data_IF_399244142664
#
_entry.id   IF_399244142664
#
_cell.length_a   1.000
_cell.length_b   1.000
_cell.length_c   1.000
_cell.angle_alpha   90.00
_cell.angle_beta   90.00
_cell.angle_gamma   90.00
#
_symmetry.space_group_name_H-M   'P 1'
#
loop_
_entity.id
_entity.type
_entity.pdbx_description
1 polymer ?
#
# COMPACT_ATOMS: atom_id res chain seq x y z
N UNK A 1 13.40 -30.37 55.25
CA UNK A 1 12.96 -31.42 53.77
C UNK A 1 12.10 -30.89 53.25
N UNK A 2 12.36 -29.91 52.25
CA UNK A 2 12.15 -30.01 51.11
C UNK A 2 10.23 -29.75 50.55
N UNK A 3 9.61 -28.64 50.51
CA UNK A 3 8.82 -28.43 50.02
C UNK A 3 8.12 -27.15 49.31
N UNK A 4 9.39 -25.84 49.27
CA UNK A 4 9.50 -24.92 48.70
C UNK A 4 9.79 -24.19 47.42
N UNK A 5 9.98 -25.73 46.59
CA UNK A 5 10.58 -25.83 45.19
C UNK A 5 9.44 -25.59 44.30
N UNK A 6 8.92 -26.46 44.62
CA UNK A 6 7.80 -27.02 43.61
C UNK A 6 6.43 -25.75 42.75
N UNK A 7 6.63 -24.72 43.59
CA UNK A 7 5.65 -23.98 43.67
C UNK A 7 6.20 -22.73 42.54
N UNK A 8 7.73 -22.42 42.17
CA UNK A 8 7.92 -21.81 41.06
C UNK A 8 7.78 -22.27 39.84
N UNK A 9 7.35 -23.58 39.62
CA UNK A 9 7.78 -23.89 37.87
C UNK A 9 6.55 -24.00 37.25
N UNK A 10 5.59 -23.47 38.10
CA UNK A 10 3.72 -24.09 37.47
C UNK A 10 3.93 -22.20 36.81
N UNK A 11 4.39 -21.04 37.25
CA UNK A 11 4.54 -19.61 36.61
C UNK A 11 5.06 -19.68 35.11
N UNK A 12 5.61 -20.33 34.45
CA UNK A 12 6.58 -20.28 33.21
C UNK A 12 5.78 -20.76 32.21
N UNK A 13 4.67 -21.79 32.58
CA UNK A 13 4.21 -22.41 31.18
C UNK A 13 2.85 -21.38 30.36
N UNK A 14 2.40 -20.75 30.96
CA UNK A 14 0.93 -19.92 30.50
C UNK A 14 1.45 -18.60 29.63
N UNK A 15 2.13 -18.16 28.59
CA UNK A 15 2.29 -17.15 28.26
C UNK A 15 2.48 -17.54 26.28
N UNK A 16 2.52 -18.71 25.75
CA UNK A 16 2.65 -18.35 24.22
C UNK A 16 1.62 -18.00 23.77
N UNK A 17 1.60 -16.36 24.11
CA UNK A 17 0.55 -15.42 22.87
C UNK A 17 1.16 -15.49 21.56
N UNK A 18 0.85 -16.42 21.00
CA UNK A 18 1.37 -16.21 19.39
C UNK A 18 1.16 -15.22 18.75
N UNK A 19 2.08 -14.15 18.38
CA UNK A 19 2.02 -12.62 18.04
C UNK A 19 1.78 -13.40 16.68
N UNK A 20 0.37 -13.56 15.62
CA UNK A 20 -0.03 -13.04 14.34
C UNK A 20 0.65 -12.18 13.76
N UNK A 21 2.06 -12.20 13.18
CA UNK A 21 2.64 -11.26 12.83
C UNK A 21 1.55 -10.98 11.54
N UNK A 22 1.12 -9.36 11.01
CA UNK A 22 0.72 -9.47 10.08
C UNK A 22 1.61 -10.12 8.46
N UNK A 23 1.82 -11.19 7.34
CA UNK A 23 2.42 -11.57 6.60
C UNK A 23 1.69 -10.88 5.40
N UNK A 24 2.33 -9.78 5.13
CA UNK A 24 2.00 -8.99 3.83
C UNK A 24 3.57 -10.16 2.81
N UNK A 25 2.69 -10.41 1.71
CA UNK A 25 3.58 -10.75 0.70
C UNK A 25 4.31 -10.07 0.03
N UNK A 26 5.16 -9.60 -0.61
CA UNK A 26 6.18 -8.97 -1.77
C UNK A 26 5.48 -9.31 -2.80
N UNK A 27 5.17 -8.22 -3.32
CA UNK A 27 4.07 -8.70 -4.88
C UNK A 27 5.41 -7.78 -6.35
N UNK A 28 6.39 -8.64 -6.83
CA UNK A 28 6.93 -7.96 -8.14
C UNK A 28 5.89 -7.93 -9.25
N UNK A 29 6.43 -6.72 -10.14
CA UNK A 29 5.89 -6.72 -11.56
C UNK A 29 6.92 -7.27 -12.57
N UNK A 30 5.85 -7.74 -13.03
CA UNK A 30 6.60 -8.20 -15.14
C UNK A 30 6.90 -7.23 -15.62
N UNK A 31 7.95 -7.04 -16.56
CA UNK A 31 7.89 -6.17 -17.56
C UNK A 31 6.24 -5.35 -17.82
N UNK A 32 5.32 -6.08 -18.07
CA UNK A 32 4.00 -5.65 -18.94
C UNK A 32 3.23 -5.29 -17.66
N UNK A 33 3.82 -5.29 -16.21
CA UNK A 33 2.93 -4.69 -15.04
C UNK A 33 2.04 -5.67 -14.62
N UNK A 34 2.35 -7.35 -14.67
CA UNK A 34 1.31 -8.42 -14.40
C UNK A 34 2.61 -8.90 -12.87
N UNK A 35 1.12 -8.97 -11.88
CA UNK A 35 1.39 -9.52 -10.48
C UNK A 35 0.79 -11.01 -9.94
N UNK A 36 2.37 -12.05 -10.45
CA UNK A 36 1.67 -13.11 -10.48
C UNK A 36 1.92 -13.55 -9.09
N UNK A 37 2.81 -13.39 -8.24
CA UNK A 37 1.97 -13.44 -6.74
C UNK A 37 0.70 -13.55 -6.44
N UNK A 38 -0.26 -12.43 -7.07
CA UNK A 38 -1.84 -12.77 -6.36
C UNK A 38 -2.35 -13.77 -6.67
N UNK A 39 -3.04 -14.24 -5.77
CA UNK A 39 -3.69 -15.50 -5.87
C UNK A 39 -5.06 -15.31 -7.08
N UNK A 40 -4.93 -16.58 -7.87
CA UNK A 40 -5.89 -16.62 -8.86
C UNK A 40 -7.14 -16.57 -8.93
N UNK A 41 -7.52 -16.17 -7.70
CA UNK A 41 -8.86 -15.84 -7.91
C UNK A 41 -9.09 -13.98 -7.71
N UNK A 42 -8.32 -13.10 -7.75
CA UNK A 42 -8.06 -12.10 -7.96
C UNK A 42 -7.45 -11.76 -9.22
N UNK A 43 -6.93 -12.97 -10.19
CA UNK A 43 -6.09 -12.99 -11.96
C UNK A 43 -7.43 -12.65 -13.09
N UNK A 44 -7.05 -11.68 -13.81
CA UNK A 44 -5.80 -10.78 -14.19
C UNK A 44 -5.38 -9.77 -12.85
N UNK A 45 -3.86 -9.92 -12.49
CA UNK A 45 -3.61 -8.86 -12.02
C UNK A 45 -2.51 -8.32 -12.28
N UNK A 46 -2.80 -7.12 -12.57
CA UNK A 46 -1.87 -5.33 -13.73
C UNK A 46 -1.82 -4.55 -13.12
N UNK A 47 -0.91 -4.09 -12.54
CA UNK A 47 -0.11 -2.19 -12.71
C UNK A 47 0.16 -1.76 -13.95
N UNK A 48 -0.76 -0.95 -15.10
CA UNK A 48 -0.24 -0.11 -15.95
C UNK A 48 -0.10 1.03 -14.83
N UNK A 49 1.62 1.65 -15.30
CA UNK A 49 1.85 3.43 -15.42
C UNK A 49 2.01 3.64 -16.55
N UNK A 50 1.85 4.58 -17.22
CA UNK A 50 2.53 5.07 -18.40
C UNK A 50 2.96 6.48 -17.63
N UNK A 51 4.60 6.48 -17.51
CA UNK A 51 5.48 7.83 -17.18
C UNK A 51 5.41 8.71 -17.79
N UNK A 52 5.31 10.30 -17.69
CA UNK A 52 5.13 11.00 -18.38
C UNK A 52 6.75 11.03 -19.44
N UNK A 53 6.91 11.94 -20.50
CA UNK A 53 8.25 13.07 -20.84
C UNK A 53 9.05 13.41 -19.86
N UNK A 54 9.95 13.37 -20.48
CA UNK A 54 11.29 13.87 -19.44
C UNK A 54 10.90 15.76 -19.41
N UNK A 55 11.31 16.09 -18.25
CA UNK A 55 10.59 17.62 -18.23
C UNK A 55 9.46 17.77 -17.66
N UNK A 56 8.27 16.96 -17.96
CA UNK A 56 6.95 17.09 -17.57
C UNK A 56 6.86 17.48 -16.21
N UNK A 57 6.05 18.32 -15.44
CA UNK A 57 5.66 18.57 -14.77
C UNK A 57 5.88 17.28 -13.07
N UNK A 58 4.48 16.64 -14.06
CA UNK A 58 4.23 15.63 -13.14
C UNK A 58 4.76 14.31 -14.11
N UNK A 59 5.23 13.56 -13.20
CA UNK A 59 6.58 12.25 -13.79
C UNK A 59 5.25 11.07 -14.16
N UNK A 60 4.35 11.43 -13.59
CA UNK A 60 2.83 9.93 -14.29
C UNK A 60 2.19 10.55 -15.03
N UNK A 61 1.62 10.06 -16.41
CA UNK A 61 0.70 10.60 -16.93
C UNK A 61 -0.52 9.36 -16.60
N UNK A 62 -0.62 8.04 -16.36
CA UNK A 62 -1.66 7.28 -16.15
C UNK A 62 -1.19 6.45 -15.25
N UNK A 63 -2.18 5.69 -14.19
CA UNK A 63 -2.03 4.41 -13.43
C UNK A 63 -3.67 3.71 -13.78
N UNK A 64 -3.66 2.68 -14.04
CA UNK A 64 -4.62 1.78 -13.99
C UNK A 64 -4.27 0.56 -13.37
N UNK A 65 -5.09 0.13 -12.30
CA UNK A 65 -5.31 -1.30 -11.56
C UNK A 65 -5.71 -1.75 -12.23
N UNK A 66 -5.86 -3.33 -12.71
CA UNK A 66 -6.69 -4.63 -13.00
C UNK A 66 -6.57 -5.50 -12.39
N UNK A 67 -7.68 -5.74 -11.69
CA UNK A 67 -7.68 -7.14 -10.61
C UNK A 67 -9.17 -7.83 -10.92
N UNK A 68 -8.66 -9.31 -11.71
CA UNK A 68 -10.09 -9.90 -12.27
C UNK A 68 -10.92 -9.05 -13.00
N UNK A 69 -12.07 -8.95 -13.38
CA UNK A 69 -13.12 -8.28 -13.86
C UNK A 69 -12.99 -6.47 -13.35
N UNK A 70 -12.45 -6.29 -12.27
CA UNK A 70 -12.95 -4.93 -12.05
C UNK A 70 -11.45 -4.36 -12.21
N UNK A 71 -11.45 -3.07 -12.57
CA UNK A 71 -10.44 -1.95 -12.92
C UNK A 71 -10.63 -0.82 -12.46
N UNK A 72 -9.93 0.17 -12.19
CA UNK A 72 -9.89 1.43 -11.66
C UNK A 72 -8.69 1.78 -12.11
N UNK A 73 -8.70 3.23 -13.19
CA UNK A 73 -7.93 4.55 -13.61
C UNK A 73 -7.96 5.54 -12.17
N UNK A 74 -6.85 6.04 -12.11
CA UNK A 74 -6.71 7.09 -11.10
C UNK A 74 -6.81 8.46 -11.88
N UNK A 75 -7.40 9.38 -10.92
CA UNK A 75 -7.68 10.50 -11.48
C UNK A 75 -6.69 11.08 -11.69
N UNK A 76 -6.37 12.74 -12.60
CA UNK A 76 -5.34 13.17 -13.27
C UNK A 76 -5.36 13.65 -11.96
N UNK A 77 -6.11 14.22 -11.03
CA UNK A 77 -5.36 15.02 -9.88
C UNK A 77 -4.78 14.17 -8.74
N UNK A 78 -5.12 12.61 -9.04
CA UNK A 78 -4.17 11.65 -7.79
C UNK A 78 -3.01 11.59 -8.33
N UNK A 79 -2.56 11.43 -9.68
CA UNK A 79 -1.64 10.78 -10.64
C UNK A 79 -1.01 12.24 -10.72
N UNK A 80 -1.13 13.01 -10.79
CA UNK A 80 -0.28 14.40 -10.51
C UNK A 80 0.74 14.61 -8.84
N UNK A 81 0.17 13.61 -8.41
CA UNK A 81 0.47 13.67 -6.56
C UNK A 81 1.85 12.32 -6.45
N UNK A 82 1.93 11.74 -7.66
CA UNK A 82 3.20 10.56 -7.84
C UNK A 82 4.47 11.11 -7.73
N UNK A 83 5.17 10.80 -6.96
CA UNK A 83 6.96 11.08 -7.56
C UNK A 83 7.48 10.46 -8.47
N UNK A 84 7.43 9.09 -8.63
CA UNK A 84 7.70 7.99 -9.09
C UNK A 84 7.94 8.83 -11.09
N UNK A 85 9.43 8.49 -11.41
CA UNK A 85 9.97 8.47 -13.01
C UNK A 85 9.94 7.18 -13.83
N UNK A 86 10.05 5.95 -12.96
CA UNK A 86 10.31 4.64 -13.71
C UNK A 86 9.40 3.66 -12.60
N UNK A 87 9.71 2.26 -13.24
CA UNK A 87 8.61 1.23 -12.75
C UNK A 87 9.70 0.67 -11.27
N UNK A 88 10.97 0.77 -11.74
CA UNK A 88 11.52 0.24 -10.67
C UNK A 88 11.56 1.09 -8.93
N UNK A 89 10.75 2.22 -9.39
CA UNK A 89 10.33 3.16 -7.89
C UNK A 89 9.13 3.01 -7.65
N UNK A 90 8.73 1.78 -8.37
CA UNK A 90 7.29 1.23 -7.78
C UNK A 90 7.52 -0.05 -7.03
N UNK A 91 6.80 -0.09 -6.24
CA UNK A 91 6.91 -1.62 -4.90
C UNK A 91 5.15 -2.01 -4.54
N UNK A 92 5.24 -3.15 -4.68
CA UNK A 92 3.58 -3.58 -4.12
C UNK A 92 4.06 -4.71 -3.01
N UNK A 93 2.70 -5.06 -2.00
CA UNK A 93 2.83 -5.95 -1.17
C UNK A 93 1.20 -5.98 -0.94
N UNK A 94 0.91 -7.57 -1.00
CA UNK A 94 -0.47 -8.07 -0.58
C UNK A 94 -0.71 -8.60 0.38
N UNK A 95 -1.80 -8.91 1.14
CA UNK A 95 -2.36 -9.62 1.99
C UNK A 95 -3.60 -9.87 1.43
N UNK A 96 -4.05 -11.33 1.94
CA UNK A 96 -5.13 -12.14 1.59
C UNK A 96 -5.73 -12.95 2.40
N UNK A 97 -4.92 -13.08 3.73
CA UNK A 97 -5.15 -14.23 5.14
C UNK A 97 -6.08 -13.49 6.16
N UNK A 98 -7.00 -12.36 5.73
CA UNK A 98 -8.22 -11.62 6.37
C UNK A 98 -9.06 -12.31 6.37
N UNK A 99 -9.10 -13.94 6.99
CA UNK A 99 -10.22 -14.32 7.22
C UNK A 99 -11.63 -13.93 7.73
N UNK A 100 -12.95 -14.34 7.59
CA UNK A 100 -14.21 -13.03 7.80
C UNK A 100 -14.45 -12.56 8.80
N UNK A 101 -14.36 -11.85 8.66
CA UNK A 101 -14.12 -10.76 10.50
C UNK A 101 -12.89 -9.79 10.27
N UNK A 102 -12.03 -9.85 9.77
CA UNK A 102 -10.77 -8.59 9.93
C UNK A 102 -11.74 -7.09 9.52
N UNK A 103 -11.03 -6.33 10.15
CA UNK A 103 -11.47 -4.65 9.60
C UNK A 103 -11.14 -4.24 8.48
N UNK A 104 -10.32 -4.74 7.87
CA UNK A 104 -9.50 -4.30 6.38
C UNK A 104 -9.93 -5.69 5.33
N UNK A 105 -10.47 -5.96 4.29
CA UNK A 105 -10.50 -6.85 3.17
C UNK A 105 -9.04 -6.89 2.85
N UNK A 106 -8.95 -7.53 1.98
CA UNK A 106 -7.89 -8.67 1.28
C UNK A 106 -7.33 -6.93 0.48
N UNK A 107 -5.87 -7.30 0.28
CA UNK A 107 -5.67 -5.87 -0.23
C UNK A 107 -4.16 -5.99 -0.90
N UNK A 108 -4.05 -5.10 -1.64
CA UNK A 108 -2.93 -4.80 -2.40
C UNK A 108 -2.03 -3.12 -2.14
N UNK A 109 -1.40 -3.28 -1.34
CA UNK A 109 -1.00 -2.13 -1.23
C UNK A 109 0.24 -1.54 -2.89
N UNK A 110 0.17 -0.31 -2.64
CA UNK A 110 0.97 -0.13 -3.90
C UNK A 110 2.06 1.49 -3.55
N UNK A 111 3.30 1.75 -3.89
CA UNK A 111 4.04 2.62 -3.22
C UNK A 111 4.58 3.29 -4.31
N UNK A 112 4.71 4.36 -4.60
CA UNK A 112 5.16 4.96 -5.83
C UNK A 112 6.17 6.12 -4.99
N UNK A 113 7.62 5.61 -5.06
CA UNK A 113 8.48 5.90 -4.27
C UNK A 113 9.32 7.31 -5.16
N UNK A 114 9.95 8.76 -4.56
CA UNK A 114 10.55 9.37 -5.32
C UNK A 114 11.84 9.15 -5.46
N UNK A 115 12.55 9.68 -6.50
CA UNK A 115 14.02 9.59 -7.29
C UNK A 115 14.76 9.62 -5.75
N UNK A 116 15.36 8.97 -5.53
CA UNK A 116 16.70 8.72 -4.42
C UNK A 116 17.55 9.83 -4.60
N UNK A 117 18.16 11.17 -4.10
CA UNK A 117 18.91 12.34 -4.08
C UNK A 117 19.78 12.19 -3.45
N UNK A 118 21.44 11.71 -4.33
CA UNK A 118 22.50 11.54 -3.67
C UNK A 118 22.74 10.45 -2.94
N UNK A 119 24.07 10.16 -2.68
CA UNK A 119 25.31 8.58 -2.00
C UNK A 119 24.72 9.59 -0.41
N UNK A 120 24.08 9.04 0.32
CA UNK A 120 23.72 9.08 1.80
C UNK A 120 21.93 9.67 2.39
N UNK A 121 21.62 9.97 1.56
CA UNK A 121 19.96 10.49 1.67
C UNK A 121 19.25 9.29 2.27
N UNK A 122 18.96 9.03 3.37
CA UNK A 122 17.89 8.18 3.77
C UNK A 122 16.99 8.63 4.14
N UNK A 123 16.28 10.14 4.16
CA UNK A 123 15.22 10.76 3.77
C UNK A 123 14.43 10.31 2.26
N UNK A 124 13.36 10.09 2.18
CA UNK A 124 12.75 9.80 0.72
C UNK A 124 11.05 9.86 1.10
N UNK A 125 10.30 10.54 0.03
CA UNK A 125 9.18 10.36 -0.10
C UNK A 125 8.34 9.25 -0.84
N UNK A 126 7.53 8.71 -0.34
CA UNK A 126 6.67 7.79 -1.52
C UNK A 126 5.32 8.32 -1.28
N UNK A 127 4.17 7.73 -2.22
CA UNK A 127 2.70 7.64 -2.39
C UNK A 127 2.36 6.72 -2.19
N UNK A 128 1.70 6.00 -0.69
CA UNK A 128 1.55 4.72 -0.86
C UNK A 128 -0.22 4.73 -0.65
N UNK A 129 -0.72 3.61 -1.64
CA UNK A 129 -1.92 3.38 -1.84
C UNK A 129 -2.01 1.89 -1.32
N UNK A 130 -3.89 2.08 -0.79
CA UNK A 130 -3.80 0.49 -0.11
C UNK A 130 -5.20 0.26 -1.13
N UNK A 131 -5.05 -0.48 -2.10
CA UNK A 131 -6.62 -1.44 -3.30
C UNK A 131 -7.50 -2.48 -2.29
N UNK A 132 -8.51 -2.56 -2.25
CA UNK A 132 -8.98 -4.01 -2.09
C UNK A 132 -9.13 -4.43 -3.31
N UNK A 133 -9.04 -6.11 -2.90
CA UNK A 133 -8.31 -6.89 -4.14
C UNK A 133 -9.61 -7.32 -4.38
N UNK A 134 -10.74 -7.39 -4.31
CA UNK A 134 -12.43 -7.48 -4.36
C UNK A 134 -13.12 -6.99 -5.54
N UNK A 135 -12.30 -5.29 -5.31
CA UNK A 135 -12.55 -3.98 -6.21
C UNK A 135 -11.93 -3.08 -6.81
N UNK A 136 -10.47 -3.57 -6.63
CA UNK A 136 -9.95 -2.83 -7.48
C UNK A 136 -9.79 -0.99 -6.73
N UNK A 137 -10.66 -0.79 -5.95
CA UNK A 137 -10.94 0.38 -5.01
C UNK A 137 -9.80 0.74 -4.21
N UNK A 138 -9.64 1.71 -3.73
CA UNK A 138 -9.01 2.54 -2.89
C UNK A 138 -9.64 2.73 -1.66
N UNK A 139 -8.68 1.93 -0.32
CA UNK A 139 -9.40 1.56 0.87
C UNK A 139 -8.33 2.98 1.35
N UNK A 140 -7.39 3.08 1.25
CA UNK A 140 -6.68 4.42 1.61
C UNK A 140 -5.39 5.05 1.20
N UNK A 141 -5.08 5.95 0.52
CA UNK A 141 -3.90 6.50 -0.06
C UNK A 141 -3.02 7.44 1.14
N UNK A 142 -2.10 7.54 1.40
CA UNK A 142 -1.08 8.84 2.56
C UNK A 142 0.21 8.82 1.52
N UNK A 143 0.84 10.00 1.35
CA UNK A 143 2.11 10.53 1.42
C UNK A 143 3.03 10.16 2.50
N UNK A 144 4.15 9.59 2.73
CA UNK A 144 4.75 8.83 3.54
C UNK A 144 6.17 9.73 3.56
N UNK A 145 6.55 10.22 4.21
CA UNK A 145 8.07 10.78 4.48
C UNK A 145 8.98 10.22 5.70
N UNK A 146 10.20 9.60 4.92
CA UNK A 146 11.09 9.10 5.85
C UNK A 146 11.82 10.24 6.22
N UNK A 147 12.06 10.42 7.74
CA UNK A 147 13.30 11.28 8.20
C UNK A 147 14.89 10.50 7.52
N UNK A 148 15.66 11.67 8.68
CA UNK A 148 17.27 10.77 8.60
C UNK A 148 17.35 9.53 9.35
N UNK A 149 16.68 9.82 10.88
CA UNK A 149 16.54 8.69 11.94
C UNK A 149 16.38 7.36 10.81
N UNK A 150 16.64 6.01 11.14
CA UNK A 150 15.84 5.02 11.33
C UNK A 150 14.87 4.90 11.87
N UNK A 151 13.44 4.39 10.85
CA UNK A 151 12.48 4.19 11.72
C UNK A 151 11.56 5.63 11.70
N UNK A 152 12.32 6.48 11.66
CA UNK A 152 10.92 7.85 11.45
C UNK A 152 10.55 7.93 10.44
N UNK A 153 8.94 7.53 10.00
CA UNK A 153 7.81 8.31 9.11
C UNK A 153 6.74 8.67 9.68
N UNK A 154 6.84 10.03 8.85
CA UNK A 154 5.35 10.31 8.83
C UNK A 154 4.70 10.67 8.12
N UNK A 155 3.20 10.42 8.24
CA UNK A 155 2.17 10.68 7.08
C UNK A 155 1.86 12.28 7.11
N UNK A 156 1.50 12.50 5.73
CA UNK A 156 1.36 13.95 5.48
C UNK A 156 0.06 13.90 4.67
N UNK A 157 -1.06 14.90 4.91
CA UNK A 157 -2.00 14.75 4.51
C UNK A 157 -1.89 15.31 2.45
N UNK A 158 -2.42 15.29 1.79
CA UNK A 158 -1.98 15.65 0.72
C UNK A 158 -3.04 16.47 -0.05
N UNK A 159 -4.37 16.11 0.50
CA UNK A 159 -5.40 17.78 0.49
C UNK A 159 -6.29 17.08 -0.81
N UNK A 160 -6.43 16.21 -1.09
CA UNK A 160 -7.14 15.61 -1.95
C UNK A 160 -8.68 16.12 -2.12
N UNK A 161 -9.61 16.75 -1.16
CA UNK A 161 -10.49 17.43 -0.84
C UNK A 161 -10.29 18.30 -2.43
N UNK A 162 -8.94 19.07 -1.77
CA UNK A 162 -8.91 20.74 -2.26
C UNK A 162 -8.40 20.59 -3.98
N UNK A 163 -8.02 19.25 -4.52
CA UNK A 163 -7.26 18.94 -5.84
C UNK A 163 -8.46 18.26 -6.38
N UNK A 164 -9.38 17.34 -5.91
CA UNK A 164 -10.33 15.99 -6.41
C UNK A 164 -11.58 16.59 -6.67
N UNK A 165 -12.45 16.46 -8.12
CA UNK A 165 -13.95 16.65 -7.04
C UNK A 165 -14.21 15.51 -6.24
N UNK A 166 -15.68 15.70 -5.81
CA UNK A 166 -16.19 14.86 -5.27
C UNK A 166 -16.25 13.12 -6.20
N UNK A 167 -17.08 13.25 -7.02
CA UNK A 167 -17.07 12.51 -8.43
C UNK A 167 -16.02 11.55 -8.36
N UNK A 168 -14.91 12.36 -8.75
CA UNK A 168 -13.65 11.44 -9.00
C UNK A 168 -13.39 10.98 -7.32
N UNK A 169 -12.95 11.14 -6.85
CA UNK A 169 -12.96 10.50 -5.41
C UNK A 169 -14.01 9.39 -5.25
N UNK A 170 -15.10 9.41 -5.43
CA UNK A 170 -16.21 8.75 -5.65
C UNK A 170 -16.08 7.30 -6.40
N UNK A 171 -15.42 7.84 -7.60
CA UNK A 171 -15.44 6.58 -8.83
C UNK A 171 -14.50 5.72 -8.51
N UNK A 172 -13.19 6.24 -7.40
CA UNK A 172 -11.96 5.48 -7.49
C UNK A 172 -12.37 4.92 -6.00
N UNK A 173 -12.40 5.19 -4.72
CA UNK A 173 -12.38 5.11 -3.54
C UNK A 173 -13.22 4.02 -2.67
N UNK A 174 -13.03 2.80 -2.35
CA UNK A 174 -13.99 1.86 -1.62
C UNK A 174 -14.90 2.61 -0.66
N UNK A 175 -16.39 2.40 -1.02
CA UNK A 175 -17.78 3.18 -0.28
C UNK A 175 -17.57 2.99 0.93
N UNK A 176 -16.81 1.68 1.66
CA UNK A 176 -17.30 1.09 2.99
C UNK A 176 -15.61 1.64 3.49
N UNK A 177 -15.03 2.27 3.09
CA UNK A 177 -13.55 2.45 3.71
C UNK A 177 -13.64 4.50 3.25
N UNK A 178 -14.08 4.79 2.82
CA UNK A 178 -14.16 6.69 2.35
C UNK A 178 -13.26 7.23 3.71
N UNK A 179 -13.28 6.61 4.78
CA UNK A 179 -12.97 7.05 6.08
C UNK A 179 -12.53 8.35 6.51
N UNK A 180 -10.71 8.45 5.60
CA UNK A 180 -10.00 9.85 5.29
C UNK A 180 -9.72 10.58 4.58
N UNK A 181 -10.95 10.15 3.79
CA UNK A 181 -10.96 11.57 2.64
C UNK A 181 -11.87 12.84 2.99
N UNK A 182 -12.20 13.01 4.04
CA UNK A 182 -13.34 14.31 4.38
C UNK A 182 -12.33 14.49 5.36
#
# INVERSE_FOLDING_TARGET
MKVHHLLLLGALAGSSSACLAHSDTIVNFSPEGMMDAIPDTFRPAQLNVAFAAAGEKHPVASVTLRLGEHMTTLPSCIVALLPSRTMAQVSASASWYHLNGGTLPPYLGIHFAAPRTGRGNRQGTHVAFLFNLRTAKIINIKKVVTGRAEGTQRSVGMGLLQRCSAQELDAVFDPMHRVNVR
#
